data_IF_424922647073
#
_entry.id   IF_424922647073
#
_cell.length_a   1.000
_cell.length_b   1.000
_cell.length_c   1.000
_cell.angle_alpha   90.00
_cell.angle_beta   90.00
_cell.angle_gamma   90.00
#
_symmetry.space_group_name_H-M   'P 1'
#
loop_
_entity.id
_entity.type
_entity.pdbx_description
1 polymer ?
#
# COMPACT_ATOMS: atom_id res chain seq x y z
N UNK A 1 -1.22 24.46 20.70
CA UNK A 1 -0.99 23.94 21.34
C UNK A 1 -0.40 22.13 20.99
N UNK A 2 0.33 22.01 20.20
CA UNK A 2 0.67 21.41 19.71
C UNK A 2 2.19 20.61 19.83
N UNK A 3 2.95 19.85 20.46
CA UNK A 3 4.24 19.93 20.26
C UNK A 3 5.12 18.75 20.70
N UNK A 4 4.05 18.47 22.00
CA UNK A 4 5.25 17.68 23.43
C UNK A 4 4.44 16.18 23.29
N UNK A 5 3.73 15.57 22.34
CA UNK A 5 2.95 14.08 21.74
C UNK A 5 4.13 13.31 20.93
N UNK A 6 4.69 14.04 19.90
CA UNK A 6 5.53 13.02 19.05
C UNK A 6 6.62 12.42 19.63
N UNK A 7 7.26 12.79 20.38
CA UNK A 7 8.73 12.56 20.20
C UNK A 7 8.66 11.28 21.31
N UNK A 8 7.78 10.91 22.43
CA UNK A 8 7.46 9.49 23.24
C UNK A 8 7.31 8.48 22.73
N UNK A 9 6.15 8.59 21.37
CA UNK A 9 5.53 7.49 20.61
C UNK A 9 6.44 6.96 19.96
N UNK A 10 7.91 7.48 19.13
CA UNK A 10 8.60 7.01 18.21
C UNK A 10 9.59 6.20 19.15
N UNK A 11 10.03 6.76 20.81
CA UNK A 11 10.97 6.08 21.17
C UNK A 11 11.23 4.27 20.98
N UNK A 12 11.81 3.48 20.89
CA UNK A 12 12.20 2.30 20.82
C UNK A 12 11.89 1.69 19.53
N UNK A 13 11.40 2.26 18.44
CA UNK A 13 10.96 1.46 17.38
C UNK A 13 12.58 1.37 17.20
N UNK A 14 12.26 -0.41 16.20
CA UNK A 14 13.70 -0.71 15.83
C UNK A 14 13.10 -1.06 14.01
N UNK A 15 11.91 -1.28 13.39
CA UNK A 15 11.58 -1.49 12.41
C UNK A 15 10.36 -0.63 11.90
N UNK A 16 10.52 -0.05 10.45
CA UNK A 16 9.62 0.33 9.71
C UNK A 16 8.94 -0.07 8.57
N UNK A 17 8.12 0.00 8.56
CA UNK A 17 6.90 -0.35 7.45
C UNK A 17 7.08 0.95 6.67
N UNK A 18 7.34 1.84 5.40
CA UNK A 18 7.02 2.41 4.58
C UNK A 18 6.71 2.65 4.06
N UNK A 19 5.13 3.35 3.83
CA UNK A 19 4.28 3.42 2.70
C UNK A 19 5.18 4.54 1.53
N UNK A 20 5.21 4.41 0.03
CA UNK A 20 5.74 5.08 -0.77
C UNK A 20 5.58 6.25 -1.38
N UNK A 21 3.82 5.49 -1.71
CA UNK A 21 3.56 6.77 -2.77
C UNK A 21 2.48 7.65 -1.68
N UNK A 22 2.82 9.19 -1.92
CA UNK A 22 2.55 10.15 -0.76
C UNK A 22 3.09 10.49 0.68
N UNK A 23 4.21 9.26 0.80
CA UNK A 23 4.90 9.34 1.66
C UNK A 23 6.23 9.67 1.47
N UNK A 24 6.79 8.83 0.53
CA UNK A 24 8.26 9.21 0.21
C UNK A 24 8.43 10.04 -0.99
N UNK A 25 7.60 9.92 -2.05
CA UNK A 25 7.16 10.79 -3.52
C UNK A 25 5.59 10.75 -3.51
N UNK A 26 5.88 11.72 -4.62
CA UNK A 26 4.24 11.84 -5.28
C UNK A 26 4.65 12.07 -6.73
N UNK A 27 4.10 11.08 -7.84
CA UNK A 27 4.61 10.74 -8.55
C UNK A 27 6.46 10.75 -8.70
N UNK A 28 6.51 11.55 -9.40
CA UNK A 28 8.16 11.49 -9.76
C UNK A 28 8.87 12.79 -9.13
N UNK A 29 8.47 13.13 -7.81
CA UNK A 29 8.93 14.21 -6.94
C UNK A 29 9.17 13.62 -5.77
N UNK A 30 10.09 13.65 -5.02
CA UNK A 30 10.75 13.57 -3.93
C UNK A 30 9.58 14.05 -2.72
N UNK A 31 9.35 13.73 -1.87
CA UNK A 31 8.91 14.29 -0.88
C UNK A 31 10.64 15.41 0.15
N UNK A 32 9.81 16.50 1.09
CA UNK A 32 11.25 16.87 1.39
C UNK A 32 12.24 15.96 2.35
N UNK A 33 13.63 16.11 1.69
CA UNK A 33 14.48 15.48 2.31
C UNK A 33 14.27 14.17 2.99
N UNK A 34 13.31 13.69 1.97
CA UNK A 34 13.30 11.94 2.33
C UNK A 34 14.27 11.07 1.72
N UNK A 35 15.10 11.42 0.89
CA UNK A 35 16.49 10.69 0.40
C UNK A 35 17.44 10.20 1.46
N UNK A 36 17.86 11.90 2.23
CA UNK A 36 18.71 12.13 3.56
C UNK A 36 18.13 11.07 4.53
N UNK A 37 17.03 11.66 4.84
CA UNK A 37 16.29 10.58 6.18
C UNK A 37 16.57 9.43 6.00
N UNK A 38 16.22 8.37 4.66
CA UNK A 38 16.52 7.05 4.49
C UNK A 38 17.26 6.99 4.74
N UNK A 39 18.17 7.53 4.24
CA UNK A 39 20.10 7.67 4.78
C UNK A 39 20.26 7.06 6.45
N UNK A 40 19.86 8.38 6.78
CA UNK A 40 19.86 8.55 8.09
C UNK A 40 19.03 7.13 9.29
N UNK A 41 17.80 6.81 8.85
CA UNK A 41 17.27 6.10 9.37
C UNK A 41 18.14 4.50 9.68
N UNK A 42 18.36 4.27 7.93
CA UNK A 42 19.37 3.40 7.84
C UNK A 42 20.54 3.14 8.82
N UNK A 43 21.76 4.43 8.96
CA UNK A 43 22.53 4.50 9.80
C UNK A 43 22.06 4.61 11.22
N UNK A 44 20.87 4.76 11.82
CA UNK A 44 20.15 4.58 13.03
C UNK A 44 20.18 2.57 13.04
N UNK A 45 20.35 2.05 12.40
CA UNK A 45 20.05 0.36 12.25
C UNK A 45 18.61 0.27 12.31
N UNK A 46 17.78 0.99 12.18
CA UNK A 46 16.30 0.29 11.92
C UNK A 46 16.05 -0.14 10.60
N UNK A 47 15.64 -1.46 10.87
CA UNK A 47 14.90 -2.74 9.82
C UNK A 47 13.72 -1.94 9.09
N UNK A 48 14.22 -1.82 7.66
CA UNK A 48 13.16 -0.84 7.12
C UNK A 48 12.44 -1.77 5.82
N UNK A 49 11.18 -2.08 5.75
CA UNK A 49 10.18 -2.66 4.52
C UNK A 49 9.71 -1.58 3.61
N UNK A 50 9.62 -1.46 2.60
CA UNK A 50 8.72 -0.92 1.92
C UNK A 50 7.58 -1.19 1.35
N UNK A 51 6.21 -0.76 1.88
CA UNK A 51 5.27 -1.35 1.27
C UNK A 51 4.23 -0.03 1.09
N UNK A 52 3.22 -0.97 -0.21
CA UNK A 52 2.54 -0.10 -1.11
C UNK A 52 1.89 -0.93 -1.99
N UNK A 53 0.55 -0.13 -1.74
CA UNK A 53 -0.41 -0.51 -2.49
C UNK A 53 -0.43 0.16 -4.13
N UNK A 54 0.43 0.67 -4.47
CA UNK A 54 0.40 0.92 -6.09
C UNK A 54 0.72 -0.51 -6.74
N UNK A 55 -0.17 -0.44 -7.85
CA UNK A 55 -0.22 -1.64 -8.66
C UNK A 55 -0.47 -0.85 -10.41
N UNK A 56 0.08 0.17 -10.98
CA UNK A 56 0.20 0.46 -12.22
C UNK A 56 1.04 -0.28 -12.74
N UNK A 57 2.28 -0.44 -11.93
CA UNK A 57 3.97 -0.81 -12.74
C UNK A 57 4.13 -2.16 -11.99
N UNK A 58 5.20 -3.16 -12.69
CA UNK A 58 5.85 -3.89 -12.17
C UNK A 58 6.51 -3.70 -10.64
N UNK A 59 7.31 -4.69 -9.88
CA UNK A 59 7.80 -4.38 -8.98
C UNK A 59 9.36 -3.70 -9.54
N UNK A 60 9.74 -4.64 -10.58
CA UNK A 60 11.09 -4.72 -11.38
C UNK A 60 10.79 -2.57 -11.60
N UNK A 61 9.55 -2.33 -12.57
CA UNK A 61 9.84 -0.80 -12.89
C UNK A 61 9.74 0.02 -11.49
N UNK A 62 9.13 -0.06 -10.50
CA UNK A 62 8.51 0.43 -9.26
C UNK A 62 10.08 0.34 -8.35
N UNK A 63 10.85 -0.42 -8.49
CA UNK A 63 12.51 -0.72 -7.95
C UNK A 63 13.75 0.82 -8.90
N UNK A 64 12.99 0.44 -10.11
CA UNK A 64 13.80 1.50 -11.14
C UNK A 64 13.21 3.00 -10.85
N UNK A 65 12.57 3.03 -10.78
CA UNK A 65 11.65 4.13 -10.51
C UNK A 65 11.89 4.85 -9.04
N UNK A 66 12.15 4.33 -7.88
CA UNK A 66 12.87 4.61 -6.63
C UNK A 66 14.60 4.85 -6.60
N UNK A 67 15.13 4.19 -7.52
CA UNK A 67 16.62 4.34 -7.59
C UNK A 67 17.16 5.50 -8.36
N UNK A 68 15.97 6.01 -9.57
CA UNK A 68 15.94 7.12 -10.52
C UNK A 68 15.68 7.85 -9.53
N UNK A 69 15.19 8.04 -8.58
CA UNK A 69 14.48 9.59 -7.69
C UNK A 69 15.67 9.58 -6.50
N UNK A 70 16.92 8.57 -6.13
CA UNK A 70 18.01 8.72 -5.89
C UNK A 70 18.05 7.72 -4.56
N UNK A 71 16.37 7.32 -3.86
CA UNK A 71 16.29 6.35 -2.99
C UNK A 71 17.71 4.59 -2.82
N UNK A 72 18.31 5.03 -2.23
CA UNK A 72 19.23 3.18 -1.75
C UNK A 72 18.27 2.48 -1.12
N UNK A 73 17.90 1.46 -2.03
CA UNK A 73 17.13 0.01 -1.73
C UNK A 73 17.61 -0.97 -2.59
N UNK A 74 17.69 -2.10 -1.48
CA UNK A 74 17.49 -3.18 -2.51
C UNK A 74 15.78 -3.94 -2.29
N UNK A 75 16.17 -4.78 -3.82
CA UNK A 75 14.63 -4.97 -4.28
C UNK A 75 14.25 -6.04 -3.42
N UNK A 76 14.81 -6.56 -2.48
CA UNK A 76 13.98 -7.12 -1.43
C UNK A 76 13.49 -6.26 -0.19
N UNK A 77 13.69 -5.24 -0.22
CA UNK A 77 12.62 -3.83 0.69
C UNK A 77 11.60 -3.75 0.26
N UNK A 78 11.49 -4.41 -1.32
CA UNK A 78 9.95 -3.86 -1.84
C UNK A 78 9.05 -4.66 -1.65
N UNK A 79 7.93 -4.55 -0.80
CA UNK A 79 7.03 -5.51 -0.62
C UNK A 79 5.78 -5.11 -1.01
N UNK A 80 4.97 -4.96 -2.21
CA UNK A 80 3.98 -4.74 -3.01
C UNK A 80 2.58 -5.68 -2.75
N UNK A 81 1.49 -4.69 -2.86
CA UNK A 81 0.38 -5.89 -2.75
C UNK A 81 -0.01 -6.38 -4.19
N UNK A 82 0.77 -5.93 -5.27
CA UNK A 82 0.80 -6.49 -6.54
C UNK A 82 1.59 -7.50 -6.60
N UNK A 83 2.60 -7.85 -5.85
CA UNK A 83 3.66 -9.11 -5.81
C UNK A 83 2.72 -10.59 -4.73
N UNK A 84 1.74 -9.70 -3.34
CA UNK A 84 0.94 -10.41 -2.48
C UNK A 84 -0.07 -10.89 -3.60
N UNK A 85 -0.65 -10.45 -4.46
CA UNK A 85 -1.80 -10.44 -5.21
C UNK A 85 -1.37 -11.81 -6.48
N UNK A 86 -0.13 -12.36 -6.93
CA UNK A 86 0.66 -12.82 -7.34
C UNK A 86 0.75 -14.34 -6.74
N UNK A 87 1.39 -14.06 -5.60
CA UNK A 87 1.96 -14.97 -4.68
C UNK A 87 0.50 -15.56 -4.19
N UNK A 88 -0.79 -15.08 -4.06
CA UNK A 88 -2.03 -15.54 -3.77
C UNK A 88 -2.69 -16.32 -5.20
N UNK A 89 -2.21 -15.63 -6.36
CA UNK A 89 -2.82 -16.05 -7.43
C UNK A 89 -2.09 -17.91 -7.79
N UNK A 90 -1.05 -17.82 -7.27
CA UNK A 90 0.12 -18.83 -7.16
C UNK A 90 -0.62 -20.13 -6.24
N UNK A 91 -0.63 -19.60 -5.12
CA UNK A 91 -0.68 -20.23 -3.96
C UNK A 91 -2.56 -21.28 -4.24
N UNK A 92 -3.43 -20.67 -5.00
CA UNK A 92 -4.85 -20.95 -4.82
C UNK A 92 -4.39 -21.91 -6.18
N UNK A 93 -3.34 -21.62 -7.13
CA UNK A 93 -3.28 -22.30 -8.52
C UNK A 93 -5.04 -21.64 -9.10
N UNK A 94 -4.60 -20.18 -9.24
CA UNK A 94 -6.08 -19.26 -10.16
C UNK A 94 -5.95 -19.09 -11.57
N UNK A 95 -6.67 -19.86 -12.21
CA UNK A 95 -6.11 -18.65 -14.05
C UNK A 95 -7.03 -17.43 -13.98
N UNK A 96 -5.99 -16.20 -13.61
CA UNK A 96 -6.96 -15.28 -13.48
C UNK A 96 -7.73 -14.36 -14.41
N UNK A 97 -8.72 -13.27 -14.76
CA UNK A 97 -8.90 -12.53 -15.69
C UNK A 97 -8.14 -11.24 -14.69
N UNK A 98 -7.24 -10.75 -15.41
CA UNK A 98 -6.52 -9.09 -14.94
C UNK A 98 -7.45 -8.21 -15.26
N UNK A 99 -7.95 -7.34 -14.54
CA UNK A 99 -7.98 -5.83 -14.79
C UNK A 99 -6.75 -4.97 -14.26
N UNK A 100 -5.77 -5.03 -14.49
CA UNK A 100 -4.68 -4.44 -14.48
C UNK A 100 -4.21 -3.29 -15.51
N UNK A 101 -3.37 -2.29 -15.47
CA UNK A 101 -2.51 -1.71 -16.79
C UNK A 101 -1.35 -2.62 -17.10
N UNK A 102 -1.22 -2.44 -18.33
CA UNK A 102 -0.41 -3.24 -19.02
C UNK A 102 1.47 -3.74 -18.49
N UNK A 103 1.60 -2.26 -18.11
CA UNK A 103 2.59 -2.31 -17.09
C UNK A 103 2.69 -2.98 -15.94
N UNK A 104 1.78 -3.23 -15.48
CA UNK A 104 1.47 -4.54 -14.23
C UNK A 104 1.32 -5.74 -14.84
N UNK A 105 0.60 -6.06 -15.73
CA UNK A 105 0.53 -7.21 -16.67
C UNK A 105 1.69 -8.16 -16.44
N UNK A 106 2.87 -7.82 -16.57
CA UNK A 106 4.61 -7.85 -17.02
C UNK A 106 5.02 -8.43 -15.13
N UNK A 107 3.88 -8.43 -14.20
CA UNK A 107 4.27 -9.06 -12.77
C UNK A 107 3.36 -10.52 -13.01
N UNK A 108 2.45 -10.42 -13.97
CA UNK A 108 2.10 -11.74 -14.20
C UNK A 108 2.01 -12.51 -14.89
N UNK A 109 3.34 -12.48 -16.04
CA UNK A 109 3.53 -13.12 -17.53
C UNK A 109 3.59 -14.77 -17.54
N UNK A 110 4.18 -14.80 -16.38
CA UNK A 110 4.19 -16.61 -15.54
C UNK A 110 3.02 -17.38 -15.29
N UNK A 111 1.83 -16.55 -15.38
CA UNK A 111 0.68 -17.14 -14.71
C UNK A 111 0.04 -17.64 -16.24
N UNK A 112 -0.44 -18.62 -16.17
CA UNK A 112 -1.80 -19.31 -16.42
C UNK A 112 -3.26 -18.31 -16.99
N UNK A 113 -3.12 -17.56 -17.61
CA UNK A 113 -4.39 -16.78 -17.67
C UNK A 113 -5.73 -17.60 -18.98
N UNK A 114 -5.11 -18.87 -18.90
CA UNK A 114 -6.54 -19.32 -19.91
C UNK A 114 -7.77 -19.33 -19.70
N UNK A 115 -9.22 -19.64 -20.33
CA UNK A 115 -9.81 -19.54 -20.01
C UNK A 115 -10.64 -20.93 -19.92
N UNK A 116 -11.47 -21.62 -18.89
CA UNK A 116 -12.41 -20.67 -18.40
C UNK A 116 -11.46 -20.13 -16.78
N UNK A 117 -11.76 -18.66 -16.31
CA UNK A 117 -10.44 -18.36 -15.11
C UNK A 117 -11.82 -18.47 -14.38
N UNK A 118 -10.64 -18.67 -13.20
CA UNK A 118 -11.18 -19.14 -11.79
C UNK A 118 -11.04 -17.48 -10.64
N UNK A 119 -10.64 -17.02 -11.45
CA UNK A 119 -10.29 -15.65 -10.48
C UNK A 119 -10.35 -14.01 -11.23
N UNK A 120 -11.16 -13.15 -10.88
CA UNK A 120 -11.02 -11.85 -11.46
C UNK A 120 -10.22 -11.20 -10.37
N UNK A 121 -8.99 -10.49 -11.04
CA UNK A 121 -8.12 -10.08 -10.07
C UNK A 121 -7.80 -8.45 -10.50
N UNK A 122 -8.31 -7.23 -9.71
CA UNK A 122 -8.46 -5.70 -9.98
C UNK A 122 -7.83 -4.84 -9.18
N UNK A 123 -6.77 -4.76 -9.67
CA UNK A 123 -5.85 -3.50 -8.93
C UNK A 123 -6.43 -1.98 -9.91
N UNK A 124 -5.06 -0.82 -9.60
CA UNK A 124 -5.86 0.01 -10.21
C UNK A 124 -5.43 0.02 -12.24
N UNK A 125 -6.39 0.28 -12.52
CA UNK A 125 -6.22 0.26 -14.23
C UNK A 125 -7.54 0.65 -15.15
N UNK A 126 -7.00 2.24 -15.33
CA UNK A 126 -8.27 3.33 -16.11
C UNK A 126 -8.21 2.68 -17.14
N UNK A 127 -7.11 2.58 -18.09
CA UNK A 127 -7.64 1.87 -19.34
C UNK A 127 -8.57 0.29 -19.64
N UNK A 128 -8.81 0.28 -18.86
CA UNK A 128 -9.29 -1.57 -18.61
C UNK A 128 -10.91 -1.17 -17.57
N UNK A 129 -10.86 0.13 -17.14
CA UNK A 129 -12.33 0.28 -16.33
C UNK A 129 -13.62 0.44 -17.39
N UNK A 130 -14.07 0.16 -18.38
CA UNK A 130 -14.69 0.18 -19.29
C UNK A 130 -15.87 -0.79 -19.23
N UNK A 131 -17.60 -0.15 -19.85
CA UNK A 131 -17.90 -1.66 -19.72
C UNK A 131 -17.68 -3.00 -20.49
N UNK A 132 -16.56 -2.77 -21.60
CA UNK A 132 -16.50 -4.16 -21.81
C UNK A 132 -15.73 -4.97 -21.07
N UNK A 133 -14.92 -4.84 -20.41
CA UNK A 133 -13.66 -5.20 -19.56
C UNK A 133 -14.76 -5.54 -18.40
N UNK A 134 -15.39 -4.31 -17.87
CA UNK A 134 -16.37 -5.09 -16.28
C UNK A 134 -17.14 -5.88 -16.72
N UNK A 135 -18.05 -5.96 -17.84
CA UNK A 135 -18.78 -6.90 -18.00
C UNK A 135 -18.21 -8.43 -18.20
N UNK A 136 -17.04 -8.71 -18.98
CA UNK A 136 -16.24 -9.54 -18.96
C UNK A 136 -15.59 -10.25 -17.65
N UNK A 137 -15.59 -9.28 -16.58
CA UNK A 137 -15.29 -9.58 -15.23
C UNK A 137 -16.22 -9.95 -14.14
N UNK A 138 -17.38 -9.59 -14.52
CA UNK A 138 -18.75 -9.83 -14.03
C UNK A 138 -19.11 -10.83 -14.70
N UNK A 139 -18.90 -11.85 -16.28
CA UNK A 139 -19.27 -12.67 -16.40
C UNK A 139 -18.37 -13.78 -15.86
N UNK A 140 -17.50 -13.81 -15.87
CA UNK A 140 -16.24 -14.69 -14.80
C UNK A 140 -16.92 -15.21 -13.94
N UNK A 141 -17.15 -13.66 -12.89
CA UNK A 141 -17.63 -13.81 -11.41
C UNK A 141 -19.47 -14.79 -11.14
N UNK A 142 -19.65 -14.12 -12.36
CA UNK A 142 -21.12 -15.13 -12.55
C UNK A 142 -21.01 -16.32 -12.92
N UNK A 143 -19.79 -17.11 -13.56
CA UNK A 143 -19.54 -18.51 -13.80
C UNK A 143 -18.24 -19.28 -12.67
N UNK A 144 -18.11 -18.54 -11.70
CA UNK A 144 -17.93 -18.98 -10.28
C UNK A 144 -16.50 -18.14 -10.05
N UNK A 145 -15.77 -17.77 -10.52
CA UNK A 145 -14.65 -17.14 -10.00
C UNK A 145 -14.88 -16.26 -8.77
N UNK A 146 -13.22 -16.25 -8.07
CA UNK A 146 -13.38 -15.59 -7.10
C UNK A 146 -12.95 -13.83 -7.46
N UNK A 147 -13.60 -13.37 -6.78
CA UNK A 147 -13.12 -11.63 -7.10
C UNK A 147 -12.09 -11.27 -5.93
N UNK A 148 -11.34 -10.87 -6.01
CA UNK A 148 -9.84 -10.69 -5.71
C UNK A 148 -9.32 -8.89 -5.87
N UNK A 149 -9.82 -8.24 -5.01
CA UNK A 149 -9.24 -6.93 -5.50
C UNK A 149 -7.90 -6.52 -4.55
N UNK A 150 -6.96 -6.40 -5.25
CA UNK A 150 -5.43 -5.91 -4.85
C UNK A 150 -5.35 -4.49 -3.82
N UNK A 151 -6.51 -3.85 -4.14
CA UNK A 151 -6.82 -2.50 -2.70
C UNK A 151 -8.20 -2.31 -3.12
N UNK A 152 -8.78 -1.63 -2.31
CA UNK A 152 -9.94 -0.88 -2.53
C UNK A 152 -10.30 0.89 -1.75
N UNK A 153 -8.79 1.34 -2.28
CA UNK A 153 -8.89 2.91 -2.12
C UNK A 153 -9.69 3.33 -2.89
N UNK A 154 -10.43 4.70 -2.40
CA UNK A 154 -11.29 5.45 -3.20
C UNK A 154 -10.96 6.71 -4.29
N UNK A 155 -9.65 6.97 -3.63
CA UNK A 155 -8.90 7.97 -4.54
C UNK A 155 -7.75 7.65 -4.62
N UNK A 156 -6.84 8.32 -4.92
CA UNK A 156 -5.30 8.35 -5.01
C UNK A 156 -4.71 9.97 -5.41
N UNK A 157 -3.90 10.10 -4.94
CA UNK A 157 -3.19 11.84 -5.12
C UNK A 157 -2.40 11.50 -6.37
N UNK A 158 -2.87 13.27 -7.27
CA UNK A 158 -2.18 13.20 -8.31
C UNK A 158 -1.18 14.33 -7.93
N UNK A 159 -0.52 14.84 -9.02
CA UNK A 159 0.26 16.78 -9.14
C UNK A 159 -0.89 17.57 -9.21
N UNK A 160 -0.55 18.64 -8.97
CA UNK A 160 -1.66 19.62 -8.60
C UNK A 160 -2.45 19.73 -7.52
N UNK A 161 -2.12 18.76 -6.56
CA UNK A 161 -3.27 18.60 -5.54
C UNK A 161 -4.51 18.25 -6.04
N UNK A 162 -4.30 17.27 -6.95
CA UNK A 162 -5.99 16.61 -7.59
C UNK A 162 -5.93 15.37 -7.12
N UNK A 163 -7.42 14.96 -6.68
CA UNK A 163 -7.59 13.10 -6.51
C UNK A 163 -7.91 12.50 -7.79
N UNK A 164 -7.80 11.85 -7.97
CA UNK A 164 -8.46 10.44 -8.96
C UNK A 164 -8.92 9.49 -8.14
N UNK A 165 -9.75 8.91 -9.07
CA UNK A 165 -11.13 8.05 -8.53
C UNK A 165 -9.68 6.21 -8.88
N UNK A 166 -9.90 6.05 -6.81
CA UNK A 166 -9.17 4.38 -7.14
C UNK A 166 -10.18 3.62 -7.79
N UNK A 167 -9.45 2.16 -7.64
CA UNK A 167 -9.91 0.97 -8.11
C UNK A 167 -11.07 0.50 -7.16
N UNK A 168 -11.67 1.08 -6.22
CA UNK A 168 -12.32 0.72 -4.82
C UNK A 168 -13.88 0.70 -5.11
N UNK A 169 -14.27 1.95 -6.47
CA UNK A 169 -15.24 1.94 -7.08
C UNK A 169 -16.01 0.76 -8.03
N UNK A 170 -14.90 0.28 -8.43
CA UNK A 170 -14.70 -0.72 -9.47
C UNK A 170 -14.98 -2.25 -9.42
N UNK A 171 -14.21 -2.40 -8.05
CA UNK A 171 -14.35 -3.37 -7.00
C UNK A 171 -15.54 -3.56 -6.40
N UNK A 172 -16.56 -2.43 -6.19
CA UNK A 172 -17.58 -2.25 -5.50
C UNK A 172 -18.74 -2.63 -6.44
N UNK A 173 -18.32 -2.30 -7.29
CA UNK A 173 -19.44 -2.54 -8.94
C UNK A 173 -19.20 -3.78 -9.27
N UNK A 174 -18.47 -4.64 -9.10
CA UNK A 174 -18.62 -6.04 -8.95
C UNK A 174 -18.93 -6.84 -8.18
N UNK A 175 -18.70 -6.43 -6.56
CA UNK A 175 -19.30 -6.92 -5.27
C UNK A 175 -20.64 -6.83 -5.35
N UNK A 176 -21.59 -5.39 -5.72
CA UNK A 176 -22.86 -5.02 -6.18
C UNK A 176 -23.40 -6.03 -7.28
N UNK A 177 -22.86 -5.85 -8.34
CA UNK A 177 -23.39 -6.65 -9.41
C UNK A 177 -23.59 -8.25 -9.27
N UNK A 178 -22.87 -8.82 -8.80
CA UNK A 178 -22.59 -10.14 -8.13
C UNK A 178 -22.80 -11.09 -7.07
N UNK A 179 -23.08 -10.29 -5.94
CA UNK A 179 -23.06 -10.24 -4.17
C UNK A 179 -22.31 -11.43 -3.64
N UNK A 180 -20.74 -10.88 -4.61
CA UNK A 180 -19.97 -11.49 -4.19
C UNK A 180 -19.24 -10.23 -3.01
N UNK A 181 -17.95 -10.46 -2.28
CA UNK A 181 -17.38 -9.96 -1.45
C UNK A 181 -15.65 -10.19 -1.90
N UNK A 182 -15.23 -9.07 -2.34
CA UNK A 182 -13.89 -9.30 -2.55
C UNK A 182 -12.66 -9.63 -1.63
N UNK A 183 -11.92 -10.31 -1.67
CA UNK A 183 -11.20 -10.59 -1.17
C UNK A 183 -9.79 -10.07 -1.39
N UNK A 184 -9.91 -9.19 -0.15
CA UNK A 184 -8.32 -8.08 -0.05
C UNK A 184 -7.01 -8.61 -0.04
N UNK A 185 -5.89 -8.10 -0.55
CA UNK A 185 -4.39 -8.23 -0.65
C UNK A 185 -3.89 -7.46 -0.06
N UNK A 186 -3.74 -6.21 -0.60
CA UNK A 186 -3.13 -5.21 0.12
C UNK A 186 -3.73 -4.85 0.95
N UNK A 187 -2.88 -3.37 1.96
CA UNK A 187 -3.47 -2.75 2.81
C UNK A 187 -4.74 -2.15 2.69
N UNK A 188 -5.96 -2.28 3.90
CA UNK A 188 -5.03 -2.36 5.46
C UNK A 188 -5.66 -3.52 5.58
N UNK A 189 -5.26 -4.85 4.79
CA UNK A 189 -5.75 -6.19 5.03
C UNK A 189 -4.67 -6.67 6.51
N UNK A 190 -5.21 -7.20 7.37
CA UNK A 190 -3.61 -7.87 8.31
C UNK A 190 -2.73 -8.44 7.88
N UNK A 191 -3.61 -9.94 7.08
CA UNK A 191 -2.73 -10.64 6.29
C UNK A 191 -1.23 -9.80 5.48
N UNK A 192 -1.66 -8.83 4.91
CA UNK A 192 -0.40 -7.95 4.20
C UNK A 192 0.66 -7.41 5.14
N UNK A 193 0.23 -6.60 6.40
CA UNK A 193 1.12 -6.73 7.41
C UNK A 193 2.00 -7.78 7.85
N UNK A 194 1.09 -8.77 8.30
CA UNK A 194 1.91 -10.28 8.99
C UNK A 194 3.32 -10.48 8.07
N UNK A 195 2.93 -10.61 6.37
CA UNK A 195 3.70 -11.03 5.58
C UNK A 195 4.66 -10.19 5.51
N UNK A 196 4.80 -8.55 5.76
CA UNK A 196 5.63 -7.65 5.30
C UNK A 196 6.57 -7.80 6.65
N UNK A 197 6.01 -8.06 8.21
CA UNK A 197 6.46 -8.44 9.31
C UNK A 197 7.47 -9.72 9.13
N UNK A 198 6.80 -10.38 9.31
CA UNK A 198 7.69 -12.21 8.55
C UNK A 198 8.88 -12.10 7.68
N UNK A 199 8.73 -11.56 7.00
CA UNK A 199 9.46 -11.21 5.63
C UNK A 199 11.27 -10.31 6.49
N UNK A 200 10.50 -9.43 7.50
CA UNK A 200 11.36 -8.59 8.26
C UNK A 200 12.07 -9.29 9.51
N UNK A 201 11.47 -10.36 9.81
CA UNK A 201 12.06 -11.01 11.25
C UNK A 201 11.45 -10.34 12.00
N UNK A 202 10.04 -9.96 12.28
CA UNK A 202 9.72 -8.98 13.25
C UNK A 202 8.16 -9.10 14.15
N UNK A 203 7.72 -10.15 13.26
CA UNK A 203 6.45 -10.67 13.19
C UNK A 203 5.50 -10.67 14.83
N UNK A 204 6.70 -11.08 15.82
CA UNK A 204 6.68 -11.64 17.18
C UNK A 204 7.07 -10.38 17.59
N UNK A 205 6.84 -9.07 17.58
CA UNK A 205 7.43 -7.62 18.04
C UNK A 205 7.12 -6.93 16.95
N UNK A 206 5.67 -6.71 17.20
CA UNK A 206 4.84 -5.42 15.83
C UNK A 206 4.64 -4.11 16.76
N UNK A 207 5.05 -4.00 18.19
CA UNK A 207 4.65 -2.95 18.92
C UNK A 207 6.21 -1.92 18.96
N UNK A 208 7.45 -2.58 18.64
CA UNK A 208 8.78 -2.29 18.08
C UNK A 208 8.65 -1.79 16.87
N UNK A 209 7.65 -2.05 15.80
CA UNK A 209 7.25 -1.61 14.12
C UNK A 209 6.75 -0.40 14.22
N UNK A 210 6.93 0.76 13.57
CA UNK A 210 6.25 1.69 12.74
C UNK A 210 5.74 1.24 11.38
N UNK A 211 4.29 1.62 11.38
CA UNK A 211 3.71 2.03 9.61
C UNK A 211 3.41 3.61 9.68
N UNK A 212 4.17 3.72 8.42
CA UNK A 212 4.39 5.56 8.34
C UNK A 212 3.53 5.33 6.50
N UNK A 213 2.56 6.36 6.41
CA UNK A 213 2.02 6.84 5.56
C UNK A 213 1.26 8.11 5.17
N UNK A 214 0.38 8.11 4.52
CA UNK A 214 -0.35 9.21 4.06
C UNK A 214 -1.76 9.07 4.12
N UNK A 215 -1.74 7.85 4.61
CA UNK A 215 -3.97 7.57 4.52
C UNK A 215 -3.83 6.67 5.41
N UNK A 216 -4.25 7.49 6.70
CA UNK A 216 -5.22 7.25 7.69
C UNK A 216 -5.98 5.65 7.91
N UNK A 217 -7.01 5.49 7.12
CA UNK A 217 -7.63 3.99 6.47
C UNK A 217 -6.73 3.21 5.71
N UNK A 218 -6.22 3.45 5.03
CA UNK A 218 -5.17 2.17 4.06
C UNK A 218 -4.03 1.92 4.60
N UNK A 219 -3.16 3.32 5.36
CA UNK A 219 -1.94 2.83 6.26
C UNK A 219 -1.85 2.63 7.61
N UNK A 220 -2.39 3.15 7.91
CA UNK A 220 -3.27 3.04 9.54
C UNK A 220 -4.28 2.43 10.24
N UNK A 221 -5.20 2.43 9.41
CA UNK A 221 -6.03 1.68 9.38
C UNK A 221 -5.95 0.12 9.54
N UNK A 222 -7.05 -0.91 10.01
CA UNK A 222 -7.44 -2.33 9.54
C UNK A 222 -6.15 -3.07 10.74
N UNK A 223 -5.22 -4.17 9.83
CA UNK A 223 -4.45 -4.90 10.26
C UNK A 223 -3.66 -4.22 10.49
N UNK A 224 -2.87 -2.83 10.70
CA UNK A 224 -1.85 -2.17 11.28
C UNK A 224 -1.88 -1.96 12.66
N UNK A 225 -3.22 -1.40 12.74
CA UNK A 225 -4.01 -1.42 13.98
C UNK A 225 -4.23 -2.63 14.69
N UNK A 226 -4.74 -3.96 14.28
CA UNK A 226 -4.60 -4.67 14.92
C UNK A 226 -3.43 -5.61 15.25
N UNK A 227 -2.73 -5.74 14.57
CA UNK A 227 -1.44 -6.03 14.70
C UNK A 227 -0.46 -5.29 15.97
N UNK A 228 -1.08 -3.92 16.33
CA UNK A 228 -0.57 -3.16 17.56
C UNK A 228 0.69 -2.25 16.66
N UNK A 229 0.58 -2.54 15.67
CA UNK A 229 1.85 -1.80 15.01
C UNK A 229 1.80 -0.28 15.42
N UNK A 230 2.85 0.90 15.67
CA UNK A 230 3.13 2.13 15.49
C UNK A 230 2.72 3.06 15.08
N UNK A 231 1.55 3.61 14.40
CA UNK A 231 0.80 4.26 13.83
C UNK A 231 0.91 6.15 13.46
N UNK A 232 2.30 5.84 12.03
CA UNK A 232 2.89 7.74 12.20
C UNK A 232 1.99 8.16 11.14
N UNK A 233 1.31 8.73 10.91
CA UNK A 233 0.95 9.84 9.51
C UNK A 233 1.56 10.85 9.59
N UNK A 234 1.84 10.97 7.98
CA UNK A 234 2.58 11.90 7.35
C UNK A 234 1.15 13.05 7.05
N UNK A 235 1.48 14.34 6.96
CA UNK A 235 1.17 15.30 6.00
C UNK A 235 0.79 15.26 4.65
N UNK A 236 1.37 14.79 4.12
CA UNK A 236 1.86 14.98 2.63
C UNK A 236 0.60 13.74 1.96
N UNK A 237 0.97 14.04 0.57
CA UNK A 237 0.38 13.10 -0.26
C UNK A 237 -1.38 13.43 -0.40
N UNK A 238 -2.06 12.35 -0.43
CA UNK A 238 -3.89 12.89 -0.50
C UNK A 238 -4.16 12.74 1.25
N UNK A 239 -2.89 13.14 1.94
CA UNK A 239 -3.55 13.81 3.81
C UNK A 239 -4.47 15.10 3.47
N UNK A 240 -5.54 15.15 4.11
CA UNK A 240 -6.43 16.74 4.03
C UNK A 240 -6.50 16.64 5.81
N UNK A 241 -6.38 18.47 5.91
CA UNK A 241 -6.49 18.64 7.03
C UNK A 241 -7.99 17.94 7.83
N UNK A 242 -7.73 17.17 9.12
CA UNK A 242 -8.46 17.09 9.67
C UNK A 242 -8.68 14.92 9.47
N UNK A 243 -8.20 14.53 8.30
CA UNK A 243 -8.43 13.33 7.64
C UNK A 243 -8.40 12.39 9.11
N UNK A 244 -7.14 12.67 10.25
CA UNK A 244 -6.64 11.93 10.95
C UNK A 244 -8.00 11.35 12.28
N UNK A 245 -9.16 12.51 12.38
CA UNK A 245 -10.12 12.71 13.09
C UNK A 245 -11.29 11.99 12.29
N UNK A 246 -11.47 11.84 11.21
CA UNK A 246 -12.47 11.86 9.99
C UNK A 246 -13.82 10.64 10.42
N UNK A 247 -14.62 10.40 10.34
CA UNK A 247 -15.94 9.79 10.73
C UNK A 247 -15.54 8.03 10.90
N UNK A 248 -14.67 7.76 9.29
CA UNK A 248 -14.46 6.68 8.94
C UNK A 248 -13.45 5.99 10.22
N UNK A 249 -12.71 6.81 11.25
CA UNK A 249 -11.51 6.75 11.84
C UNK A 249 -11.84 5.92 13.08
N UNK A 250 -11.28 4.61 13.24
CA UNK A 250 -11.63 4.47 14.90
C UNK A 250 -10.93 4.19 15.35
N UNK A 251 -9.46 4.70 15.53
CA UNK A 251 -8.63 5.29 15.94
C UNK A 251 -7.17 6.15 15.91
N UNK A 252 -7.37 7.31 15.93
CA UNK A 252 -6.32 8.47 15.64
C UNK A 252 -4.98 7.63 15.77
N UNK A 253 -4.18 7.81 14.68
CA UNK A 253 -2.50 7.43 15.07
C UNK A 253 -1.84 8.23 16.06
N UNK A 254 -0.79 7.22 16.31
CA UNK A 254 -0.08 7.05 17.48
C UNK A 254 0.62 8.94 16.96
N UNK A 255 0.62 9.03 16.15
CA UNK A 255 1.57 9.60 15.74
C UNK A 255 1.82 10.58 14.01
N UNK A 256 1.42 12.21 14.29
CA UNK A 256 0.95 12.92 13.84
C UNK A 256 2.44 14.25 12.89
N UNK A 257 2.97 13.84 11.69
CA UNK A 257 4.18 14.71 11.68
C UNK A 257 3.77 15.31 10.10
N UNK A 258 4.22 16.67 9.77
CA UNK A 258 4.54 17.13 8.24
C UNK A 258 4.90 16.36 7.48
N UNK A 259 6.42 15.37 7.72
CA UNK A 259 6.89 15.09 6.32
C UNK A 259 7.63 13.89 7.06
N UNK A 260 8.04 12.54 6.28
CA UNK A 260 9.15 11.61 6.63
C UNK A 260 10.34 11.80 7.51
N UNK A 261 11.01 12.94 6.90
CA UNK A 261 11.92 13.92 7.43
C UNK A 261 11.51 13.95 9.00
N UNK A 262 10.76 14.19 9.18
CA UNK A 262 9.82 14.98 10.38
C UNK A 262 9.98 13.56 11.82
N UNK A 263 9.56 12.44 10.73
CA UNK A 263 9.81 11.16 11.66
C UNK A 263 11.00 10.77 12.16
N UNK A 264 11.67 10.43 10.95
CA UNK A 264 13.28 10.26 11.01
C UNK A 264 13.71 11.15 12.14
N UNK A 265 13.60 12.31 11.72
CA UNK A 265 14.22 13.17 12.88
C UNK A 265 14.10 12.71 14.36
N UNK A 266 12.89 12.65 15.34
CA UNK A 266 12.16 12.37 15.96
C UNK A 266 13.03 10.62 16.31
N UNK A 267 13.02 10.21 15.15
CA UNK A 267 13.72 8.71 16.04
C UNK A 267 15.18 8.78 16.35
N UNK A 268 15.58 9.19 15.32
CA UNK A 268 17.50 9.40 15.34
C UNK A 268 17.85 10.62 16.32
N UNK A 269 17.17 11.73 16.74
CA UNK A 269 17.71 12.56 17.85
C UNK A 269 17.17 12.00 18.93
N UNK A 270 18.30 11.15 19.55
CA UNK A 270 18.42 10.57 20.76
C UNK A 270 19.47 11.02 21.57
#
# INVERSE_FOLDING_TARGET
MAGASGSSVVKGIKGMLLDLSGTLHIDNVVTPNAVEALQRLRGAGVKIRFVTNSTKTSDERLYSKLTGLGFELDRNEIFTSLGAAKTLVRQRGYRPLLLLEDEALEQFADIDQSEPHTAVVVGLAPSKFDYQHMNRAFQALLGGADLVGIHKARYYAQQEDKLAMGPGGFVAALEYATDKKAMLVGKPARQFYELALRDMGMLETPEVVAMVGDDVLADLGGGARELGLVRLLVRTGKYRPGDEAGPQVQAQPDGVFDTFADIVEAVVTR
#
